data_IF_603497024897
#
_entry.id   IF_603497024897
#
_cell.length_a   1.000
_cell.length_b   1.000
_cell.length_c   1.000
_cell.angle_alpha   90.00
_cell.angle_beta   90.00
_cell.angle_gamma   90.00
#
_symmetry.space_group_name_H-M   'P 1'
#
loop_
_entity.id
_entity.type
_entity.pdbx_description
1 polymer ?
#
# COMPACT_ATOMS: atom_id res chain seq x y z
N UNK A 1 -10.84 -11.52 5.80
CA UNK A 1 -11.32 -11.46 5.21
C UNK A 1 -10.22 -11.91 4.10
N UNK A 2 -10.47 -12.40 2.96
CA UNK A 2 -9.58 -12.50 2.19
C UNK A 2 -10.07 -12.05 0.20
N UNK A 3 -9.25 -11.70 0.24
CA UNK A 3 -9.13 -10.46 -1.56
C UNK A 3 -9.67 -11.73 -2.82
N UNK A 4 -10.25 -11.25 -3.28
CA UNK A 4 -10.88 -12.35 -4.71
C UNK A 4 -9.84 -12.82 -5.62
N UNK A 5 -8.94 -11.83 -5.54
CA UNK A 5 -7.44 -11.74 -6.58
C UNK A 5 -6.36 -11.57 -5.98
N UNK A 6 -5.59 -11.82 -6.17
CA UNK A 6 -4.02 -11.89 -5.41
C UNK A 6 -3.55 -10.45 -6.52
N UNK A 7 -3.24 -9.27 -5.53
CA UNK A 7 -2.49 -7.99 -5.80
C UNK A 7 -1.29 -7.40 -5.27
N UNK A 8 -0.98 -6.84 -5.94
CA UNK A 8 0.67 -6.07 -5.69
C UNK A 8 0.14 -4.36 -5.66
N UNK A 9 -0.96 -4.26 -6.51
CA UNK A 9 -1.74 -2.64 -6.64
C UNK A 9 -1.83 -2.17 -5.40
N UNK A 10 -0.73 -1.08 -4.76
CA UNK A 10 -1.29 -0.92 -3.67
C UNK A 10 -2.44 -0.11 -3.15
N UNK A 11 -3.06 0.73 -4.13
CA UNK A 11 -4.54 1.03 -3.79
C UNK A 11 -5.25 -0.42 -3.53
N UNK A 12 -5.77 -0.91 -4.01
CA UNK A 12 -6.50 -2.27 -4.14
C UNK A 12 -6.02 -2.95 -2.78
N UNK A 13 -5.26 -3.35 -2.10
CA UNK A 13 -4.61 -3.65 -0.76
C UNK A 13 -4.98 -2.52 0.04
N UNK A 14 -4.58 -1.16 -0.22
CA UNK A 14 -5.45 -0.06 1.47
C UNK A 14 -6.66 -0.59 0.86
N UNK A 15 -7.43 -0.51 -0.13
CA UNK A 15 -9.37 -0.54 0.01
C UNK A 15 -10.20 -1.41 0.69
N UNK A 16 -9.29 -2.86 1.04
CA UNK A 16 -9.70 -3.84 1.37
C UNK A 16 -8.52 -3.61 3.04
N UNK A 17 -7.83 -3.10 2.99
CA UNK A 17 -7.49 -2.67 4.82
C UNK A 17 -8.33 -1.95 5.19
N UNK A 18 -8.85 -0.85 4.53
CA UNK A 18 -9.94 0.36 4.59
C UNK A 18 -11.51 -0.80 5.16
N UNK A 19 -11.96 -1.67 4.56
CA UNK A 19 -13.14 -2.05 4.78
C UNK A 19 -12.87 -3.20 6.11
N UNK A 20 -11.66 -3.76 6.14
CA UNK A 20 -11.53 -4.64 7.16
C UNK A 20 -11.70 -3.49 8.39
N UNK A 21 -10.83 -2.20 8.45
CA UNK A 21 -10.97 -1.51 9.67
C UNK A 21 -12.41 -1.09 9.97
N UNK A 22 -13.31 -0.30 8.90
CA UNK A 22 -14.91 -0.05 9.23
C UNK A 22 -15.72 -1.26 9.43
N UNK A 23 -15.42 -3.00 8.99
CA UNK A 23 -16.02 -3.79 9.91
C UNK A 23 -15.79 -4.17 11.39
N UNK A 24 -14.87 -3.71 11.53
CA UNK A 24 -14.74 -4.32 12.88
C UNK A 24 -14.04 -3.15 13.92
N UNK A 25 -14.35 -2.29 13.38
CA UNK A 25 -14.24 -0.66 14.09
C UNK A 25 -15.40 -0.49 14.98
N UNK A 26 -15.44 -0.13 16.00
CA UNK A 26 -16.58 0.32 17.26
C UNK A 26 -17.03 1.88 17.05
N UNK A 27 -16.02 2.37 16.44
CA UNK A 27 -15.88 3.69 16.22
C UNK A 27 -15.58 4.57 17.36
N UNK A 28 -14.78 3.96 18.24
CA UNK A 28 -14.04 4.72 19.47
C UNK A 28 -12.39 5.01 18.90
N UNK A 29 -11.73 5.87 19.85
CA UNK A 29 -10.46 6.50 18.76
C UNK A 29 -9.99 5.21 18.96
N UNK A 30 -8.80 5.18 18.05
CA UNK A 30 -7.81 3.95 17.92
C UNK A 30 -6.40 4.36 18.00
N UNK A 31 -5.78 3.41 18.86
CA UNK A 31 -4.20 4.16 19.28
C UNK A 31 -3.20 3.36 18.14
N UNK A 32 -3.97 2.48 17.79
CA UNK A 32 -2.62 1.36 16.64
C UNK A 32 -3.78 -0.04 16.23
N UNK A 33 -3.38 0.55 14.50
CA UNK A 33 -3.78 -0.98 13.86
C UNK A 33 -2.70 -1.54 13.01
N UNK A 34 -2.92 -2.82 12.88
CA UNK A 34 -2.16 -3.74 12.65
C UNK A 34 -2.84 -4.30 11.18
N UNK A 35 -2.13 -4.49 10.55
CA UNK A 35 -2.95 -5.39 9.22
C UNK A 35 -1.62 -6.05 8.58
N UNK A 36 -1.93 -7.44 8.59
CA UNK A 36 -0.81 -8.76 8.28
C UNK A 36 -1.44 -8.95 7.23
N UNK A 37 -0.77 -9.50 5.90
CA UNK A 37 -0.56 -9.88 4.29
C UNK A 37 0.18 -11.43 4.95
N UNK A 38 -1.02 -12.63 4.09
CA UNK A 38 -0.31 -13.49 3.95
C UNK A 38 -1.02 -14.28 2.38
N UNK A 39 -0.39 -15.65 2.20
CA UNK A 39 -0.76 -16.36 1.14
C UNK A 39 -0.21 -15.65 0.21
N UNK A 40 1.25 -15.00 -0.01
CA UNK A 40 1.99 -14.59 -0.99
C UNK A 40 1.72 -15.13 -2.33
N UNK A 41 1.44 -15.06 -3.46
CA UNK A 41 2.18 -16.05 -4.51
C UNK A 41 2.81 -15.00 -5.23
N UNK A 42 3.54 -15.98 -6.68
CA UNK A 42 4.39 -15.33 -7.51
C UNK A 42 3.93 -13.90 -8.58
N UNK A 43 4.24 -12.98 -8.95
CA UNK A 43 3.79 -11.84 -9.73
C UNK A 43 3.92 -12.10 -11.24
N UNK A 44 3.90 -13.72 -11.59
CA UNK A 44 4.52 -13.57 -12.83
C UNK A 44 3.05 -13.96 -13.97
N UNK A 45 2.33 -14.19 -13.04
CA UNK A 45 0.33 -14.29 -13.40
C UNK A 45 -0.64 -13.51 -12.78
N UNK A 46 -1.24 -12.78 -14.05
CA UNK A 46 -2.40 -12.69 -13.42
C UNK A 46 -4.02 -13.17 -14.14
N UNK A 47 -5.18 -12.98 -13.42
CA UNK A 47 -6.35 -13.15 -13.88
C UNK A 47 -6.64 -12.04 -14.77
N UNK A 48 -6.61 -12.31 -16.71
CA UNK A 48 -7.38 -10.89 -17.10
C UNK A 48 -8.70 -10.37 -16.95
N UNK A 49 -8.92 -9.63 -16.82
CA UNK A 49 -10.57 -9.32 -16.60
C UNK A 49 -11.08 -8.15 -18.15
N UNK A 50 -12.18 -9.04 -18.44
CA UNK A 50 -12.74 -7.54 -19.87
C UNK A 50 -13.55 -6.62 -19.57
N UNK A 51 -13.67 -6.87 -17.82
CA UNK A 51 -14.28 -5.17 -17.18
C UNK A 51 -13.40 -4.57 -16.65
N UNK A 52 -11.86 -5.15 -16.44
CA UNK A 52 -10.56 -4.29 -15.93
C UNK A 52 -9.81 -3.54 -16.63
N UNK A 53 -10.44 -2.68 -17.45
CA UNK A 53 -9.44 -2.10 -18.71
C UNK A 53 -8.53 -1.15 -18.11
N UNK A 54 -8.25 -0.89 -17.07
CA UNK A 54 -7.69 -0.15 -16.18
C UNK A 54 -6.15 -0.74 -15.29
N UNK A 55 -6.47 -2.09 -15.08
CA UNK A 55 -4.82 -2.81 -14.29
C UNK A 55 -3.92 -2.86 -15.28
N UNK A 56 -3.64 -2.75 -16.61
CA UNK A 56 -1.95 -2.70 -16.82
C UNK A 56 -1.56 -1.90 -16.68
N UNK A 57 -2.14 -0.21 -16.82
CA UNK A 57 -1.71 0.99 -16.90
C UNK A 57 -1.27 1.16 -14.69
N UNK A 58 -2.17 0.63 -14.32
CA UNK A 58 -2.09 0.39 -12.29
C UNK A 58 -0.83 -0.43 -12.20
N UNK A 59 -0.46 -1.34 -12.85
CA UNK A 59 0.41 -2.48 -12.69
C UNK A 59 1.55 -1.61 -13.12
N UNK A 60 1.89 -0.78 -14.41
CA UNK A 60 2.60 0.21 -14.59
C UNK A 60 3.48 0.95 -13.98
N UNK A 61 2.44 1.90 -13.20
CA UNK A 61 2.47 2.79 -12.66
C UNK A 61 3.01 2.31 -11.04
N UNK A 62 2.65 1.04 -10.78
CA UNK A 62 3.52 0.43 -9.26
C UNK A 62 4.75 0.08 -9.24
N UNK A 63 5.00 -0.70 -10.54
CA UNK A 63 6.14 -0.86 -11.02
C UNK A 63 7.45 0.09 -11.41
N UNK A 64 6.98 1.37 -11.96
CA UNK A 64 7.56 2.56 -12.23
C UNK A 64 7.97 3.20 -10.72
N UNK A 65 6.81 3.37 -9.60
CA UNK A 65 7.38 3.61 -8.55
C UNK A 65 8.26 2.92 -7.83
N UNK A 66 8.20 1.54 -7.74
CA UNK A 66 8.85 0.84 -6.88
C UNK A 66 10.38 0.73 -7.62
N UNK A 67 10.82 0.89 -9.34
CA UNK A 67 11.67 0.93 -9.16
C UNK A 67 12.59 2.39 -9.17
N UNK A 68 11.82 3.59 -8.71
CA UNK A 68 11.95 4.93 -8.55
C UNK A 68 12.57 4.44 -6.46
N UNK A 69 11.63 4.24 -6.21
CA UNK A 69 12.21 4.13 -4.92
C UNK A 69 13.10 3.31 -4.40
N UNK A 70 13.30 2.05 -5.11
CA UNK A 70 14.46 1.21 -4.99
C UNK A 70 16.24 1.82 -5.35
N UNK A 71 15.66 3.06 -6.68
CA UNK A 71 17.19 3.63 -7.11
C UNK A 71 17.34 4.94 -6.30
N UNK A 72 16.06 5.21 -5.64
CA UNK A 72 16.16 6.79 -4.84
C UNK A 72 16.02 6.95 -3.65
N UNK A 73 15.28 5.70 -2.32
CA UNK A 73 14.87 5.64 -1.77
C UNK A 73 13.34 6.02 -1.46
N UNK A 74 12.65 5.48 -0.48
CA UNK A 74 11.13 5.59 -0.20
C UNK A 74 10.58 6.98 -0.03
N UNK A 75 11.47 7.85 0.41
CA UNK A 75 11.44 9.55 0.05
C UNK A 75 10.82 10.05 -1.11
N UNK A 76 11.02 9.67 -2.43
CA UNK A 76 11.39 10.40 -3.63
C UNK A 76 10.05 10.18 -4.17
N UNK A 77 8.93 9.76 -4.16
CA UNK A 77 7.36 9.45 -4.60
C UNK A 77 6.86 8.99 -3.58
N UNK A 78 5.93 9.77 -2.91
CA UNK A 78 5.05 9.96 -1.92
C UNK A 78 3.87 10.30 -1.61
N UNK A 79 2.21 9.45 -1.37
CA UNK A 79 1.10 10.17 -1.16
C UNK A 79 1.28 11.66 -0.76
N UNK A 80 0.27 12.12 -1.93
CA UNK A 80 -0.04 13.71 -1.28
C UNK A 80 -0.22 13.69 0.71
N UNK A 81 -1.20 13.00 0.61
CA UNK A 81 -1.93 13.12 1.77
C UNK A 81 -0.53 12.74 3.24
N UNK A 82 0.50 12.49 2.59
CA UNK A 82 1.83 12.10 3.57
C UNK A 82 2.38 13.29 3.67
N UNK A 83 2.17 14.30 3.15
CA UNK A 83 3.00 15.50 3.37
C UNK A 83 2.04 16.78 4.12
N UNK A 84 1.09 16.13 4.84
CA UNK A 84 0.37 17.10 5.74
C UNK A 84 1.36 16.95 7.10
N UNK A 85 1.14 17.67 8.05
CA UNK A 85 1.71 17.98 9.14
C UNK A 85 1.72 17.04 10.11
N UNK A 86 0.53 16.60 9.80
CA UNK A 86 0.47 14.89 10.65
C UNK A 86 0.59 13.94 9.64
N UNK A 87 1.53 13.54 8.83
CA UNK A 87 1.67 13.02 7.58
C UNK A 87 3.35 12.30 8.18
N UNK A 88 3.38 11.04 8.73
CA UNK A 88 4.80 10.96 8.98
C UNK A 88 5.79 9.75 8.23
N UNK A 89 5.22 9.72 6.77
CA UNK A 89 6.14 9.18 5.84
C UNK A 89 7.53 9.51 5.37
N UNK A 90 7.45 11.10 5.25
CA UNK A 90 9.14 11.50 5.39
C UNK A 90 9.89 11.55 6.62
N UNK A 91 9.31 11.26 8.11
CA UNK A 91 9.92 11.51 9.02
C UNK A 91 10.40 10.05 8.99
N UNK A 92 9.59 8.95 8.79
CA UNK A 92 9.97 7.62 9.21
C UNK A 92 11.17 7.57 8.11
N UNK A 93 10.77 7.78 6.81
CA UNK A 93 11.85 7.46 5.94
C UNK A 93 13.20 7.65 6.20
N UNK A 94 13.71 8.43 6.92
CA UNK A 94 15.03 8.78 7.96
C UNK A 94 15.36 7.46 8.90
N UNK A 95 14.18 7.00 8.94
CA UNK A 95 14.30 6.54 10.12
C UNK A 95 14.23 4.38 9.81
N UNK A 96 15.35 3.69 11.02
CA UNK A 96 15.61 2.53 10.78
C UNK A 96 14.99 1.57 12.31
N UNK A 97 13.75 0.95 12.13
CA UNK A 97 13.72 0.75 13.48
C UNK A 97 13.41 1.72 14.74
N UNK A 98 13.34 3.09 14.40
CA UNK A 98 12.49 4.04 14.90
C UNK A 98 13.40 4.68 15.39
N UNK A 99 14.94 4.46 15.19
CA UNK A 99 16.14 5.53 15.27
C UNK A 99 16.16 6.33 14.22
N UNK A 100 17.01 7.64 14.34
CA UNK A 100 17.85 7.83 12.86
C UNK A 100 19.09 7.09 12.17
N UNK A 101 18.81 6.85 10.73
CA UNK A 101 19.82 6.11 10.16
C UNK A 101 20.96 7.43 10.26
#
# INVERSE_FOLDING_TARGET
MKMDDPSNITNQVYRWACRLLESYWDGLPIRRVGISLSQFSPDTEYQMSLFDTGRERSMALERVTDALKNKYGNSIVIRAVSKTDAGQALDRSAKIGGHYK
#
